data_IF_236249380538
#
_entry.id   IF_236249380538
#
_cell.length_a   1.000
_cell.length_b   1.000
_cell.length_c   1.000
_cell.angle_alpha   90.00
_cell.angle_beta   90.00
_cell.angle_gamma   90.00
#
_symmetry.space_group_name_H-M   'P 1'
#
loop_
_entity.id
_entity.type
_entity.pdbx_description
1 polymer ?
#
# COMPACT_ATOMS: atom_id res chain seq x y z
N UNK A 1 33.18 -13.72 -83.81
CA UNK A 1 33.38 -14.80 -82.43
C UNK A 1 33.29 -14.23 -81.53
N UNK A 2 32.62 -15.28 -80.49
CA UNK A 2 32.14 -15.19 -78.97
C UNK A 2 31.08 -14.21 -78.15
N UNK A 3 29.93 -14.14 -78.37
CA UNK A 3 29.54 -14.33 -76.73
C UNK A 3 29.69 -13.71 -75.60
N UNK A 4 28.29 -13.20 -75.02
CA UNK A 4 27.25 -13.85 -74.79
C UNK A 4 26.67 -13.23 -73.45
N UNK A 5 25.01 -13.34 -73.13
CA UNK A 5 24.18 -12.93 -72.64
C UNK A 5 23.95 -11.85 -71.19
N UNK A 6 22.77 -11.81 -71.33
CA UNK A 6 21.90 -10.62 -70.91
C UNK A 6 21.87 -10.73 -69.47
N UNK A 7 21.60 -9.62 -68.67
CA UNK A 7 20.32 -9.72 -66.67
C UNK A 7 20.17 -8.65 -66.10
N UNK A 8 18.88 -8.46 -66.68
CA UNK A 8 17.79 -7.89 -65.59
C UNK A 8 18.66 -7.94 -64.40
N UNK A 9 18.70 -6.96 -63.02
CA UNK A 9 16.97 -6.45 -62.27
C UNK A 9 17.30 -5.56 -61.22
N UNK A 10 16.80 -4.91 -60.99
CA UNK A 10 16.18 -4.37 -59.34
C UNK A 10 17.30 -3.97 -58.27
N UNK A 11 17.02 -2.16 -58.00
CA UNK A 11 17.29 -1.85 -56.62
C UNK A 11 16.50 -2.48 -55.50
N UNK A 12 17.35 -2.91 -54.99
CA UNK A 12 17.00 -3.23 -53.08
C UNK A 12 17.83 -2.72 -52.34
N UNK A 13 16.93 -0.89 -51.68
CA UNK A 13 17.57 -0.46 -50.85
C UNK A 13 17.27 -1.81 -49.51
N UNK A 14 18.49 -2.30 -49.02
CA UNK A 14 18.42 -3.45 -47.77
C UNK A 14 17.87 -1.90 -46.58
N UNK A 15 16.51 -2.18 -46.48
CA UNK A 15 16.09 -1.02 -45.29
C UNK A 15 16.98 -1.88 -44.31
N UNK A 16 17.58 -1.01 -43.68
CA UNK A 16 17.81 -1.33 -42.41
C UNK A 16 16.72 -1.08 -41.35
N UNK A 17 16.17 -2.51 -41.05
CA UNK A 17 15.33 -2.50 -39.98
C UNK A 17 15.94 -3.23 -38.65
N UNK A 18 16.50 -1.98 -38.49
CA UNK A 18 16.89 -1.88 -36.87
C UNK A 18 15.41 -1.78 -36.16
N UNK A 19 15.47 -2.83 -35.94
CA UNK A 19 14.02 -3.18 -34.97
C UNK A 19 14.69 -2.56 -33.65
N UNK A 20 14.25 -1.23 -33.18
CA UNK A 20 14.74 -0.70 -31.99
C UNK A 20 13.66 -1.69 -31.10
N UNK A 21 14.89 -2.27 -30.25
CA UNK A 21 14.30 -2.91 -28.84
C UNK A 21 13.40 -2.22 -28.29
N UNK A 22 12.27 -2.10 -28.05
CA UNK A 22 11.68 -0.81 -27.34
C UNK A 22 12.16 -0.89 -25.64
N UNK A 23 12.58 0.11 -24.86
CA UNK A 23 13.54 0.08 -23.55
C UNK A 23 11.96 -0.41 -22.65
N UNK A 24 13.16 -1.72 -21.68
CA UNK A 24 11.92 -1.88 -20.86
C UNK A 24 11.40 -0.86 -19.87
N UNK A 25 10.20 -0.64 -19.29
CA UNK A 25 9.65 0.38 -18.56
C UNK A 25 10.12 -0.18 -17.82
N UNK A 26 10.87 0.61 -16.96
CA UNK A 26 11.38 0.36 -15.23
C UNK A 26 11.23 0.84 -13.85
N UNK A 27 10.00 0.47 -13.24
CA UNK A 27 9.12 0.85 -11.97
C UNK A 27 10.27 0.38 -10.46
N UNK A 28 10.13 1.49 -9.81
CA UNK A 28 10.97 0.94 -8.64
C UNK A 28 9.92 1.51 -7.58
N UNK A 29 9.73 -0.33 -6.71
CA UNK A 29 8.17 -0.19 -5.95
C UNK A 29 9.07 -0.57 -3.74
N UNK A 30 9.14 0.80 -3.91
CA UNK A 30 9.61 1.08 -2.21
C UNK A 30 8.22 0.36 -1.42
N UNK A 31 8.57 -0.97 -0.75
CA UNK A 31 7.36 -1.54 0.42
C UNK A 31 8.08 -0.95 1.93
N UNK A 32 7.05 -0.53 2.28
CA UNK A 32 8.20 -0.59 3.88
C UNK A 32 8.41 -2.04 4.65
N UNK A 33 7.77 -3.12 4.55
CA UNK A 33 8.36 -4.31 5.01
C UNK A 33 7.52 -5.57 4.22
N UNK A 34 8.21 -6.49 3.61
CA UNK A 34 8.11 -7.94 2.99
C UNK A 34 7.47 -8.69 3.90
N UNK A 35 7.88 -8.74 5.27
CA UNK A 35 7.25 -9.91 6.03
C UNK A 35 5.55 -9.51 6.99
N UNK A 36 4.61 -8.30 6.20
CA UNK A 36 3.46 -8.01 6.30
C UNK A 36 2.80 -8.79 5.47
N UNK A 37 1.78 -9.40 5.98
CA UNK A 37 0.89 -10.33 5.24
C UNK A 37 -0.29 -9.72 4.11
N UNK A 38 -0.88 -8.51 4.01
CA UNK A 38 -1.62 -7.40 3.77
C UNK A 38 -0.58 -7.33 2.22
N UNK A 39 0.85 -6.47 2.74
CA UNK A 39 1.74 -6.31 1.82
C UNK A 39 2.60 -7.61 0.99
N UNK A 40 2.24 -8.46 1.44
CA UNK A 40 2.81 -9.38 0.36
C UNK A 40 1.72 -10.18 -0.94
N UNK A 41 0.10 -9.36 -0.41
CA UNK A 41 -0.77 -10.01 -1.73
C UNK A 41 -0.73 -8.51 -2.75
N UNK A 42 -0.40 -7.42 -1.87
CA UNK A 42 -0.18 -6.76 -3.05
C UNK A 42 0.96 -6.45 -4.01
N UNK A 43 2.05 -7.00 -3.17
CA UNK A 43 3.25 -6.95 -3.66
C UNK A 43 3.19 -8.18 -5.32
N UNK A 44 2.35 -9.40 -4.58
CA UNK A 44 2.38 -10.54 -5.52
C UNK A 44 1.42 -9.94 -6.93
N UNK A 45 0.59 -9.30 -6.29
CA UNK A 45 -0.90 -8.84 -7.59
C UNK A 45 0.10 -8.03 -8.50
N UNK A 46 0.64 -6.64 -8.06
CA UNK A 46 1.62 -5.87 -8.56
C UNK A 46 2.33 -6.56 -9.52
N UNK A 47 3.03 -7.71 -9.02
CA UNK A 47 4.10 -8.55 -9.86
C UNK A 47 3.50 -9.51 -11.16
N UNK A 48 2.16 -9.42 -10.75
CA UNK A 48 1.33 -10.83 -11.65
C UNK A 48 0.49 -9.49 -12.82
N UNK A 49 0.17 -8.62 -12.24
CA UNK A 49 0.12 -7.41 -13.11
C UNK A 49 0.68 -6.81 -14.26
N UNK A 50 2.08 -6.80 -13.84
CA UNK A 50 3.21 -6.52 -14.51
C UNK A 50 3.34 -7.46 -15.71
N UNK A 51 2.89 -8.62 -15.52
CA UNK A 51 3.43 -9.61 -16.68
C UNK A 51 2.25 -9.98 -17.56
N UNK A 52 1.06 -9.24 -17.36
CA UNK A 52 -0.07 -9.47 -18.17
C UNK A 52 -0.38 -8.32 -18.99
N UNK A 53 0.54 -6.98 -18.75
CA UNK A 53 0.04 -5.84 -19.29
C UNK A 53 0.47 -5.40 -20.79
N UNK A 54 -0.39 -5.57 -21.39
CA UNK A 54 -0.47 -5.66 -23.22
C UNK A 54 0.24 -3.86 -23.59
N UNK A 55 1.30 -3.56 -22.51
CA UNK A 55 2.20 -2.56 -23.34
C UNK A 55 3.20 -2.91 -24.49
N UNK A 56 3.51 -1.96 -25.51
CA UNK A 56 4.64 -2.17 -26.07
C UNK A 56 6.04 -2.55 -25.69
N UNK A 57 6.07 -1.90 -24.37
CA UNK A 57 7.56 -1.57 -23.93
C UNK A 57 7.01 -3.12 -22.79
N UNK A 58 7.90 -4.02 -22.35
CA UNK A 58 7.63 -5.12 -20.42
C UNK A 58 7.94 -4.02 -19.65
N UNK A 59 7.23 -4.60 -18.66
CA UNK A 59 6.85 -3.34 -17.27
C UNK A 59 7.85 -4.46 -16.59
N UNK A 60 8.76 -3.83 -15.88
CA UNK A 60 9.67 -4.43 -14.94
C UNK A 60 9.90 -3.69 -13.60
N UNK A 61 9.75 -4.53 -12.47
CA UNK A 61 9.33 -4.05 -11.38
C UNK A 61 10.40 -4.19 -10.58
N UNK A 62 11.35 -2.88 -9.72
CA UNK A 62 12.05 -3.33 -9.00
C UNK A 62 11.61 -2.93 -7.23
N UNK A 63 11.47 -4.52 -6.05
CA UNK A 63 11.27 -4.13 -5.72
C UNK A 63 12.29 -4.21 -4.29
N UNK A 64 12.20 -2.78 -3.31
CA UNK A 64 13.19 -3.26 -2.57
C UNK A 64 12.16 -2.97 -0.81
N UNK A 65 12.68 -3.67 -0.07
CA UNK A 65 12.25 -3.75 1.45
C UNK A 65 12.74 -2.93 2.58
N UNK A 66 12.05 -1.73 3.18
CA UNK A 66 12.80 -1.11 4.18
C UNK A 66 12.86 -1.57 5.44
N UNK A 67 12.44 -2.66 5.83
CA UNK A 67 12.28 -3.53 7.07
C UNK A 67 11.80 -2.54 8.15
N UNK A 68 10.59 -2.01 7.97
CA UNK A 68 9.63 -0.95 8.57
C UNK A 68 10.67 0.28 9.29
N UNK A 69 12.31 0.44 8.42
CA UNK A 69 13.25 1.67 8.81
C UNK A 69 12.96 2.94 7.52
N UNK A 70 12.37 3.96 8.30
CA UNK A 70 12.12 5.20 7.78
C UNK A 70 13.60 5.70 6.61
N UNK A 71 14.21 5.63 7.41
CA UNK A 71 15.92 5.95 7.15
C UNK A 71 16.70 5.10 5.52
N UNK A 72 16.06 3.72 6.14
CA UNK A 72 16.28 3.06 4.91
C UNK A 72 15.31 3.28 3.59
N UNK A 73 14.35 3.63 4.11
CA UNK A 73 13.22 3.32 3.07
C UNK A 73 13.01 5.07 2.11
N UNK A 74 13.97 5.81 2.95
CA UNK A 74 14.50 6.61 1.60
C UNK A 74 15.61 7.02 1.63
N UNK A 75 16.76 6.21 1.62
CA UNK A 75 18.03 5.82 0.45
C UNK A 75 17.39 5.10 -0.34
N UNK A 76 16.60 4.16 0.12
CA UNK A 76 16.42 2.91 -1.14
C UNK A 76 15.17 4.10 -2.20
N UNK A 77 14.80 5.03 -1.77
CA UNK A 77 14.09 5.60 -2.68
C UNK A 77 15.17 6.63 -3.59
N UNK A 78 15.98 7.34 -2.77
CA UNK A 78 17.33 7.90 -3.55
C UNK A 78 17.89 7.01 -4.49
N UNK A 79 17.94 5.66 -4.04
CA UNK A 79 18.69 4.94 -4.89
C UNK A 79 18.02 4.26 -5.96
N UNK A 80 16.65 4.55 -6.11
CA UNK A 80 16.06 3.86 -7.29
C UNK A 80 16.34 5.48 -8.06
N UNK A 81 15.69 6.66 -7.30
CA UNK A 81 15.96 7.83 -8.25
C UNK A 81 17.47 7.82 -9.08
N UNK A 82 18.43 7.41 -8.30
CA UNK A 82 19.60 7.46 -8.85
C UNK A 82 19.55 6.62 -9.99
N UNK A 83 19.20 5.84 -10.97
CA UNK A 83 18.97 4.66 -10.76
C UNK A 83 17.98 4.86 -12.22
N UNK A 84 17.67 5.81 -12.44
CA UNK A 84 16.36 6.56 -13.45
C UNK A 84 15.58 5.32 -13.88
N UNK A 85 14.59 4.78 -12.42
CA UNK A 85 13.81 4.48 -12.61
C UNK A 85 12.47 5.19 -13.49
N UNK A 86 11.46 4.89 -14.46
CA UNK A 86 10.50 5.39 -15.11
C UNK A 86 9.38 6.43 -14.40
N UNK A 87 9.43 5.56 -13.19
CA UNK A 87 8.17 5.78 -12.42
C UNK A 87 8.11 5.19 -10.72
N UNK A 88 7.83 5.81 -9.58
CA UNK A 88 7.94 4.72 -8.35
C UNK A 88 6.96 4.81 -7.50
N UNK A 89 6.36 3.72 -7.33
CA UNK A 89 5.37 3.27 -6.28
C UNK A 89 6.19 3.48 -5.02
N UNK A 90 5.22 3.90 -3.84
CA UNK A 90 5.99 3.48 -2.33
C UNK A 90 4.63 3.15 -1.65
N UNK A 91 5.01 2.67 -0.97
CA UNK A 91 3.89 2.14 0.24
C UNK A 91 5.17 2.45 1.94
N UNK A 92 4.63 3.53 2.10
CA UNK A 92 5.55 4.12 3.06
C UNK A 92 5.61 3.56 4.32
N UNK A 93 6.44 3.72 5.26
CA UNK A 93 6.70 2.99 6.67
C UNK A 93 6.20 3.71 7.32
N UNK A 94 6.51 5.23 7.11
CA UNK A 94 6.08 6.45 8.25
C UNK A 94 5.25 7.45 7.18
N UNK A 95 3.66 7.58 7.21
CA UNK A 95 3.31 8.65 6.24
C UNK A 95 3.67 10.18 6.95
N UNK A 96 4.31 10.57 8.02
CA UNK A 96 5.03 11.72 8.03
C UNK A 96 6.51 11.98 6.83
N UNK A 97 7.01 10.63 7.15
CA UNK A 97 8.02 10.69 5.77
C UNK A 97 8.00 11.12 4.39
N UNK A 98 6.22 11.16 4.02
CA UNK A 98 5.23 11.00 2.72
C UNK A 98 6.12 12.11 2.21
N UNK A 99 6.21 13.75 2.94
CA UNK A 99 6.56 15.14 2.17
C UNK A 99 7.92 14.86 2.17
N UNK A 100 9.25 14.38 2.23
CA UNK A 100 10.27 14.26 1.91
C UNK A 100 10.20 13.16 0.67
N UNK A 101 9.72 12.26 0.55
CA UNK A 101 9.65 11.01 -0.72
C UNK A 101 8.93 12.04 -2.03
N UNK A 102 7.95 12.70 -1.56
CA UNK A 102 7.58 13.43 -2.41
C UNK A 102 8.38 14.66 -3.01
N UNK A 103 8.89 15.24 -2.29
CA UNK A 103 9.77 16.14 -2.31
C UNK A 103 11.26 15.71 -3.39
N UNK A 104 11.80 14.82 -2.81
CA UNK A 104 13.32 13.39 -3.60
C UNK A 104 12.41 13.39 -4.84
N UNK A 105 11.48 13.00 -5.11
CA UNK A 105 11.13 11.82 -6.69
C UNK A 105 10.04 13.68 -7.60
N UNK A 106 9.68 14.85 -6.50
CA UNK A 106 9.08 15.46 -7.82
C UNK A 106 10.38 16.25 -8.44
N UNK A 107 11.97 16.89 -7.55
CA UNK A 107 13.04 16.91 -7.91
C UNK A 107 13.65 16.69 -9.04
N UNK A 108 13.20 15.13 -8.91
CA UNK A 108 14.09 14.35 -9.87
C UNK A 108 13.02 14.40 -11.07
N UNK A 109 11.82 14.67 -10.77
CA UNK A 109 10.83 14.77 -12.61
C UNK A 109 10.26 12.94 -12.23
N UNK A 110 10.63 12.28 -11.56
CA UNK A 110 9.88 10.81 -11.72
C UNK A 110 8.78 10.93 -11.14
N UNK A 111 7.62 10.67 -11.65
CA UNK A 111 6.08 9.88 -11.27
C UNK A 111 6.23 9.14 -10.42
N UNK A 112 5.18 9.57 -9.13
CA UNK A 112 5.11 9.23 -7.84
C UNK A 112 3.91 8.37 -7.41
N UNK A 113 3.59 7.05 -7.41
CA UNK A 113 2.35 6.93 -6.91
C UNK A 113 2.27 5.75 -5.43
N UNK A 114 2.03 6.84 -4.59
CA UNK A 114 1.91 5.89 -3.11
C UNK A 114 0.60 5.08 -2.65
N UNK A 115 0.56 4.00 -2.05
CA UNK A 115 0.10 2.49 -2.44
C UNK A 115 -0.76 2.47 -0.98
N UNK A 116 -1.69 2.14 -0.51
CA UNK A 116 -2.24 1.43 0.54
C UNK A 116 -2.08 2.38 2.05
N UNK A 117 -0.75 3.05 2.06
CA UNK A 117 -1.12 4.34 3.19
C UNK A 117 -0.96 5.29 1.94
N UNK A 118 -1.44 6.31 2.43
CA UNK A 118 -1.76 8.12 2.07
C UNK A 118 -0.81 8.80 2.70
N UNK A 119 -0.36 9.87 1.80
CA UNK A 119 0.38 10.83 2.57
C UNK A 119 -0.62 11.41 3.60
N UNK A 120 0.39 12.08 4.52
CA UNK A 120 -0.40 12.93 5.55
C UNK A 120 -1.14 14.23 5.19
N UNK A 121 -0.28 14.83 3.75
CA UNK A 121 -0.32 16.16 3.21
C UNK A 121 -1.57 15.50 2.05
N UNK A 122 -2.99 16.09 1.98
CA UNK A 122 -4.25 15.70 1.07
C UNK A 122 -3.49 16.61 -0.17
N UNK A 123 -2.78 17.42 -0.79
CA UNK A 123 -3.12 18.37 -1.62
C UNK A 123 -1.06 17.90 -2.14
N UNK A 124 -1.56 17.06 -3.15
CA UNK A 124 -0.33 16.24 -4.03
C UNK A 124 0.35 17.08 -4.90
N UNK A 125 1.09 17.05 -4.94
CA UNK A 125 1.53 18.50 -6.58
C UNK A 125 1.60 17.52 -8.08
N UNK A 126 1.69 17.90 -8.99
CA UNK A 126 1.56 17.22 -9.96
C UNK A 126 2.48 16.13 -10.45
N UNK A 127 2.40 14.85 -10.68
CA UNK A 127 3.06 13.69 -11.18
C UNK A 127 3.07 12.75 -9.72
N UNK A 128 2.15 13.04 -8.67
CA UNK A 128 2.23 12.35 -7.77
C UNK A 128 0.76 12.26 -7.20
N UNK A 129 0.09 10.95 -7.17
CA UNK A 129 -0.94 10.44 -7.39
C UNK A 129 -1.07 9.14 -6.09
N UNK A 130 -1.86 9.11 -5.30
CA UNK A 130 -2.56 7.48 -4.52
C UNK A 130 -3.60 6.68 -4.23
N UNK A 131 -3.69 5.81 -4.32
CA UNK A 131 -4.26 4.52 -4.56
C UNK A 131 -4.48 3.61 -2.94
N UNK A 132 -5.57 4.07 -2.38
CA UNK A 132 -5.70 3.96 -1.08
C UNK A 132 -7.22 4.00 -0.84
N UNK A 133 -7.89 2.77 0.72
CA UNK A 133 -9.01 3.21 0.27
C UNK A 133 -9.13 4.22 1.26
N UNK A 134 -10.70 4.72 1.65
CA UNK A 134 -10.65 5.40 2.74
C UNK A 134 -11.25 5.02 4.20
N UNK A 135 -10.21 5.25 4.86
CA UNK A 135 -10.09 4.78 6.36
C UNK A 135 -10.76 5.20 7.18
N UNK A 136 -10.90 6.68 6.42
CA UNK A 136 -12.65 6.42 7.82
C UNK A 136 -13.87 6.17 7.49
N UNK A 137 -14.49 6.15 6.19
CA UNK A 137 -15.41 5.16 5.69
C UNK A 137 -15.29 4.07 6.14
N UNK A 138 -14.28 2.92 6.07
CA UNK A 138 -13.63 1.82 6.80
C UNK A 138 -14.03 1.72 8.16
N UNK A 139 -13.88 2.80 8.76
CA UNK A 139 -14.21 2.63 10.16
C UNK A 139 -15.76 2.80 10.58
N UNK A 140 -16.02 3.64 9.67
CA UNK A 140 -18.08 3.95 9.47
C UNK A 140 -18.51 2.25 9.67
N UNK A 141 -18.43 2.14 8.37
CA UNK A 141 -18.81 1.02 7.72
C UNK A 141 -18.78 0.09 9.08
N UNK A 142 -17.40 -0.84 9.84
CA UNK A 142 -17.31 -1.55 10.67
C UNK A 142 -17.61 -1.21 11.82
N UNK A 143 -18.21 0.36 12.36
CA UNK A 143 -18.58 0.66 13.76
C UNK A 143 -20.27 0.53 13.49
N UNK A 144 -20.61 0.99 12.13
CA UNK A 144 -22.14 0.75 12.47
C UNK A 144 -22.52 -1.00 12.30
N UNK A 145 -21.86 -1.58 11.48
CA UNK A 145 -22.40 -3.09 11.38
C UNK A 145 -22.16 -3.67 12.55
N UNK A 146 -21.03 -3.18 13.77
CA UNK A 146 -21.26 -3.43 15.32
C UNK A 146 -22.00 -2.78 16.33
N UNK A 147 -22.55 -1.80 15.84
CA UNK A 147 -23.88 -1.25 17.00
C UNK A 147 -24.85 -1.74 16.62
N UNK A 148 -25.53 -2.38 15.11
CA UNK A 148 -26.23 -2.70 14.72
C UNK A 148 -26.52 -3.83 15.81
N UNK A 149 -25.65 -4.78 15.41
CA UNK A 149 -25.13 -6.23 16.08
C UNK A 149 -25.54 -6.25 17.30
N UNK A 150 -24.80 -5.62 17.98
CA UNK A 150 -25.39 -4.98 19.56
C UNK A 150 -26.40 -4.15 19.86
N UNK A 151 -27.59 -4.65 19.10
CA UNK A 151 -28.94 -3.54 19.39
C UNK A 151 -28.89 -2.21 19.78
N UNK A 152 -27.44 -1.65 19.56
CA UNK A 152 -27.23 -0.23 19.74
C UNK A 152 -26.39 0.06 21.58
N UNK A 153 -26.33 -0.84 22.45
CA UNK A 153 -25.94 -1.35 23.50
C UNK A 153 -25.04 -1.77 23.79
N UNK A 154 -23.61 -1.49 25.06
CA UNK A 154 -22.91 -2.40 25.52
C UNK A 154 -21.93 -1.59 25.26
N UNK A 155 -20.50 -2.77 25.43
CA UNK A 155 -19.02 -2.07 25.75
C UNK A 155 -18.49 -2.53 24.03
N UNK A 156 -17.69 -2.03 24.19
CA UNK A 156 -16.75 -2.45 23.06
C UNK A 156 -15.04 -2.35 23.32
N UNK A 157 -14.30 -2.84 22.38
CA UNK A 157 -12.76 -2.78 22.55
C UNK A 157 -12.10 -2.28 21.36
N UNK A 158 -11.21 -1.30 21.16
CA UNK A 158 -10.69 -1.32 19.93
C UNK A 158 -9.35 -1.56 19.93
N UNK A 159 -8.44 -2.19 18.87
CA UNK A 159 -7.56 -2.71 18.58
C UNK A 159 -6.85 -1.52 17.28
N UNK A 160 -6.21 -1.10 17.54
CA UNK A 160 -5.06 0.12 16.71
C UNK A 160 -4.38 -0.83 15.94
N UNK A 161 -3.89 -0.19 14.73
CA UNK A 161 -2.94 -0.40 14.13
C UNK A 161 -1.49 0.37 14.51
N UNK A 162 -0.40 -0.02 13.39
CA UNK A 162 0.37 1.22 13.56
C UNK A 162 0.29 2.52 13.75
N UNK A 163 0.77 3.23 14.66
CA UNK A 163 0.25 4.58 15.05
C UNK A 163 0.93 5.85 14.31
N UNK A 164 2.07 5.48 13.48
CA UNK A 164 3.06 6.02 12.38
C UNK A 164 2.37 6.24 10.82
N UNK A 165 0.88 5.43 11.07
CA UNK A 165 0.21 5.27 9.95
C UNK A 165 -1.21 6.19 9.69
N UNK A 166 -1.47 7.34 9.03
CA UNK A 166 -2.41 8.08 9.12
C UNK A 166 -4.08 7.07 8.88
N UNK A 167 -3.93 5.79 8.42
CA UNK A 167 -4.89 4.56 8.39
C UNK A 167 -5.73 4.32 9.58
N UNK A 168 -4.66 4.16 10.78
CA UNK A 168 -4.69 3.73 12.08
C UNK A 168 -5.71 4.64 12.85
N UNK A 169 -5.18 6.49 12.33
CA UNK A 169 -6.28 7.87 13.23
C UNK A 169 -7.46 7.82 12.48
N UNK A 170 -7.40 7.74 11.07
CA UNK A 170 -8.89 7.64 10.44
C UNK A 170 -9.36 6.48 10.61
N UNK A 171 -9.19 5.67 11.08
CA UNK A 171 -10.11 4.44 10.82
C UNK A 171 -10.50 4.15 12.41
N UNK A 172 -10.00 4.60 13.13
CA UNK A 172 -10.28 4.67 14.81
C UNK A 172 -11.29 5.67 14.63
N UNK A 173 -11.06 7.25 13.95
CA UNK A 173 -11.96 8.79 13.87
C UNK A 173 -13.36 7.73 13.63
N UNK A 174 -13.31 7.45 12.19
CA UNK A 174 -14.89 6.92 11.50
C UNK A 174 -15.79 5.72 12.30
N UNK A 175 -14.85 5.12 13.34
CA UNK A 175 -15.82 4.26 14.56
C UNK A 175 -16.10 4.99 15.44
N UNK A 176 -14.90 6.00 16.28
CA UNK A 176 -15.58 6.96 17.46
C UNK A 176 -16.51 7.90 16.99
N UNK A 177 -16.66 8.14 15.48
CA UNK A 177 -17.68 8.97 14.61
C UNK A 177 -19.24 8.37 14.76
N UNK A 178 -19.06 7.21 14.24
CA UNK A 178 -20.37 6.54 14.41
C UNK A 178 -20.99 6.12 15.74
N UNK A 179 -20.05 5.22 16.64
CA UNK A 179 -20.21 5.42 18.20
C UNK A 179 -20.59 6.35 19.06
N UNK A 180 -20.40 7.65 18.99
CA UNK A 180 -20.88 9.16 19.20
C UNK A 180 -22.95 8.96 19.19
N UNK A 181 -22.94 8.21 17.87
CA UNK A 181 -24.40 8.09 18.17
C UNK A 181 -25.37 7.28 18.75
N UNK A 182 -24.59 6.54 19.57
CA UNK A 182 -24.50 5.48 20.37
C UNK A 182 -24.22 5.46 21.31
N UNK A 183 -25.01 6.79 23.01
CA UNK A 183 -24.57 6.79 23.72
C UNK A 183 -24.59 5.34 24.81
N UNK A 184 -25.24 4.29 24.55
CA UNK A 184 -25.43 3.29 24.80
C UNK A 184 -24.39 2.26 24.72
N UNK A 185 -23.26 2.46 23.90
CA UNK A 185 -21.99 1.92 23.22
C UNK A 185 -20.66 2.43 23.89
N UNK A 186 -20.35 2.09 24.95
CA UNK A 186 -18.97 2.08 25.23
C UNK A 186 -17.68 1.66 24.99
N UNK A 187 -16.67 2.67 24.96
CA UNK A 187 -15.89 2.38 24.59
C UNK A 187 -14.68 1.68 26.08
N UNK A 188 -14.82 0.76 26.25
CA UNK A 188 -13.89 0.20 27.23
C UNK A 188 -12.65 0.51 27.11
N UNK A 189 -11.57 0.59 26.07
CA UNK A 189 -10.29 0.21 26.07
C UNK A 189 -10.02 0.31 24.42
N UNK A 190 -8.76 0.77 24.09
CA UNK A 190 -8.02 1.14 23.09
C UNK A 190 -6.67 0.49 23.02
N UNK A 191 -6.48 -0.14 22.92
CA UNK A 191 -4.71 -0.53 22.25
C UNK A 191 -4.45 -0.87 21.13
N UNK A 192 -2.89 -0.96 21.27
CA UNK A 192 -2.11 -0.77 19.48
C UNK A 192 -2.20 -2.21 19.23
N UNK A 193 -2.30 -2.59 18.25
CA UNK A 193 -1.59 -4.52 18.03
C UNK A 193 -0.81 -4.09 17.01
N UNK A 194 -0.54 -3.23 16.32
CA UNK A 194 0.57 -2.81 15.26
C UNK A 194 0.28 -3.52 14.10
N UNK A 195 -1.22 -3.90 13.64
CA UNK A 195 -1.29 -4.62 12.95
C UNK A 195 -1.06 -6.18 12.71
N UNK A 196 -0.57 -7.04 14.13
CA UNK A 196 0.16 -8.40 14.15
C UNK A 196 -1.15 -8.68 14.77
N UNK A 197 -1.17 -10.20 13.88
CA UNK A 197 -2.02 -11.41 14.38
C UNK A 197 -2.11 -11.69 16.20
N UNK A 198 -0.91 -11.95 16.20
CA UNK A 198 -0.58 -11.89 17.26
C UNK A 198 -0.35 -11.38 18.16
N UNK A 199 -0.56 -9.76 18.05
CA UNK A 199 -1.24 -9.26 19.33
C UNK A 199 -2.86 -9.09 19.79
N UNK A 200 -3.37 -9.20 18.29
CA UNK A 200 -4.77 -8.95 18.19
C UNK A 200 -4.94 -10.51 19.21
N UNK A 201 -4.45 -11.39 18.72
CA UNK A 201 -4.74 -12.52 20.00
C UNK A 201 -4.46 -12.42 21.90
N UNK A 202 -2.98 -11.81 21.77
CA UNK A 202 -2.03 -11.23 23.63
C UNK A 202 -3.56 -10.48 24.10
N UNK A 203 -3.59 -8.98 23.27
CA UNK A 203 -4.36 -7.93 23.63
C UNK A 203 -5.66 -8.62 24.51
N UNK A 204 -6.41 -9.21 23.62
CA UNK A 204 -7.69 -9.91 23.47
C UNK A 204 -7.70 -10.62 24.92
N UNK A 205 -6.79 -12.04 25.07
CA UNK A 205 -6.78 -12.47 26.01
C UNK A 205 -6.33 -12.24 27.69
N UNK A 206 -5.34 -11.34 27.32
CA UNK A 206 -5.06 -9.49 28.43
C UNK A 206 -6.55 -9.42 28.89
N UNK A 207 -7.39 -8.24 28.34
CA UNK A 207 -8.32 -8.08 28.50
C UNK A 207 -9.23 -9.47 29.32
N UNK A 208 -9.74 -10.14 28.64
CA UNK A 208 -10.51 -11.44 29.10
C UNK A 208 -9.83 -12.12 30.52
N UNK A 209 -8.67 -11.97 30.47
CA UNK A 209 -7.35 -12.49 32.30
C UNK A 209 -7.48 -11.29 33.05
N UNK A 210 -8.09 -10.32 32.76
CA UNK A 210 -8.10 -9.42 33.39
C UNK A 210 -9.72 -8.72 34.08
N UNK A 211 -10.15 -9.85 33.24
CA UNK A 211 -12.00 -9.92 33.59
C UNK A 211 -12.78 -8.79 33.29
N UNK A 212 -11.77 -8.01 31.91
CA UNK A 212 -13.02 -7.34 31.08
C UNK A 212 -14.12 -7.83 30.82
N UNK A 213 -14.97 -7.25 30.88
CA UNK A 213 -16.22 -7.31 30.27
C UNK A 213 -16.43 -6.18 29.00
N UNK A 214 -16.46 -6.86 27.83
CA UNK A 214 -16.70 -6.17 26.58
C UNK A 214 -18.06 -7.06 25.60
N UNK A 215 -18.34 -6.68 24.92
CA UNK A 215 -19.44 -7.05 23.85
C UNK A 215 -18.91 -7.12 22.69
N UNK A 216 -17.90 -7.05 21.70
CA UNK A 216 -17.37 -6.40 20.46
C UNK A 216 -16.01 -6.01 20.70
N UNK A 217 -14.86 -6.64 20.15
CA UNK A 217 -13.59 -5.78 19.44
C UNK A 217 -13.90 -5.62 18.09
N UNK A 218 -13.43 -4.28 17.99
CA UNK A 218 -12.98 -3.80 16.47
C UNK A 218 -11.74 -3.48 16.79
N UNK A 219 -11.15 -4.25 15.13
CA UNK A 219 -9.55 -4.09 15.15
C UNK A 219 -9.49 -2.86 13.75
N UNK A 220 -8.85 -1.95 13.47
CA UNK A 220 -8.29 -1.77 12.57
C UNK A 220 -7.80 -2.30 11.53
N UNK A 221 -7.54 -3.58 11.80
CA UNK A 221 -7.52 -4.71 10.14
C UNK A 221 -8.32 -6.17 10.63
N UNK A 222 -7.93 -7.07 9.62
CA UNK A 222 -8.31 -8.22 9.29
C UNK A 222 -7.19 -9.24 10.19
N UNK A 223 -5.98 -8.84 10.22
CA UNK A 223 -4.77 -9.69 10.99
C UNK A 223 -5.23 -9.65 12.46
N UNK A 224 -5.63 -8.54 13.07
CA UNK A 224 -5.71 -8.36 14.32
C UNK A 224 -6.90 -8.98 14.73
N UNK A 225 -8.08 -8.78 14.01
CA UNK A 225 -9.01 -8.93 14.33
C UNK A 225 -9.69 -10.46 14.05
N UNK A 226 -8.62 -11.40 13.59
CA UNK A 226 -8.52 -12.96 13.24
C UNK A 226 -8.35 -13.13 14.67
N UNK A 227 -6.79 -12.49 14.94
CA UNK A 227 -6.17 -12.93 16.51
C UNK A 227 -7.12 -12.30 17.50
N UNK A 228 -7.71 -11.59 18.25
CA UNK A 228 -9.02 -11.67 18.21
C UNK A 228 -10.17 -12.67 18.53
N UNK A 229 -10.33 -12.96 17.48
CA UNK A 229 -11.69 -13.83 17.69
C UNK A 229 -11.10 -15.48 18.00
N UNK A 230 -9.85 -15.31 17.98
CA UNK A 230 -8.87 -17.08 18.35
C UNK A 230 -9.25 -17.10 20.10
N UNK A 231 -10.11 -16.02 21.02
CA UNK A 231 -9.67 -15.73 22.36
C UNK A 231 -11.03 -15.68 22.56
#
# INVERSE_FOLDING_TARGET
MKTKIALTSLAMALMLGSGAALADIKIGVAMSQFDDTWLTYLRDDMNAKAKVMSTSEKVDLQFVDARADVNKQLDQVKDLINKKVDALIVNPVDTAATARITKEAVAAGIPLVYVNRRPDDPKLPAGVATVTSDDMEAGRLQAQYIADKMDHKGSVMILLGDLANNSTLNRTKGIKEVLAKYPDIKIEEEQTGTWLRQKGMDLTNDWLTQGRKFNAVLANNDEMAIGAAMR
#
